data_IF_769859359284
#
_entry.id   IF_769859359284
#
_cell.length_a   1.000
_cell.length_b   1.000
_cell.length_c   1.000
_cell.angle_alpha   90.00
_cell.angle_beta   90.00
_cell.angle_gamma   90.00
#
_symmetry.space_group_name_H-M   'P 1'
#
loop_
_entity.id
_entity.type
_entity.pdbx_description
1 polymer ?
#
# COMPACT_ATOMS: atom_id res chain seq x y z
N UNK A 1 -4.47 -17.97 -14.87
CA UNK A 1 -5.91 -17.34 -16.08
C UNK A 1 -5.51 -18.15 -16.97
N UNK A 2 -6.30 -18.35 -18.05
CA UNK A 2 -6.67 -19.50 -19.21
C UNK A 2 -6.58 -18.80 -20.32
N UNK A 3 -7.24 -17.17 -20.06
CA UNK A 3 -6.77 -16.61 -21.60
C UNK A 3 -5.61 -15.52 -21.01
N UNK A 4 -4.98 -14.62 -22.14
CA UNK A 4 -4.30 -13.36 -21.97
C UNK A 4 -5.06 -12.33 -21.28
N UNK A 5 -4.53 -11.74 -21.04
CA UNK A 5 -5.03 -10.28 -20.42
C UNK A 5 -5.01 -9.54 -21.95
N UNK A 6 -6.42 -8.80 -21.97
CA UNK A 6 -6.48 -7.53 -22.82
C UNK A 6 -5.73 -6.61 -22.38
N UNK A 7 -4.81 -5.77 -22.82
CA UNK A 7 -4.64 -4.55 -22.78
C UNK A 7 -5.05 -3.19 -23.03
N UNK A 8 -5.65 -2.27 -22.17
CA UNK A 8 -6.45 -0.90 -22.49
C UNK A 8 -6.44 0.11 -21.56
N UNK A 9 -6.93 0.66 -21.51
CA UNK A 9 -7.01 2.05 -20.49
C UNK A 9 -7.79 1.72 -19.40
N UNK A 10 -8.08 0.55 -19.21
CA UNK A 10 -8.55 0.01 -17.81
C UNK A 10 -8.19 -0.90 -17.41
N UNK A 11 -6.82 -1.44 -17.90
CA UNK A 11 -6.25 -3.14 -17.43
C UNK A 11 -4.93 -2.81 -18.29
N UNK A 12 -3.88 -2.53 -17.68
CA UNK A 12 -2.31 -2.89 -17.32
C UNK A 12 -1.62 -3.24 -16.71
N UNK A 13 -0.20 -3.27 -17.00
CA UNK A 13 0.64 -3.93 -15.83
C UNK A 13 1.12 -2.86 -15.14
N UNK A 14 1.65 -3.44 -14.16
CA UNK A 14 2.44 -2.29 -13.36
C UNK A 14 4.10 -2.77 -13.63
N UNK A 15 4.89 -1.96 -13.43
CA UNK A 15 6.19 -1.71 -13.58
C UNK A 15 6.72 -2.56 -12.52
N UNK A 16 7.38 -3.56 -12.37
CA UNK A 16 8.55 -4.01 -11.39
C UNK A 16 9.56 -3.13 -10.83
N UNK A 17 9.92 -3.06 -9.41
CA UNK A 17 10.63 -2.40 -9.01
C UNK A 17 12.43 -2.79 -9.56
N UNK A 18 13.02 -1.55 -9.87
CA UNK A 18 14.71 -2.26 -9.90
C UNK A 18 15.17 -1.59 -8.90
N UNK A 19 15.18 -1.09 -7.67
CA UNK A 19 15.97 -0.51 -6.90
C UNK A 19 14.75 -0.76 -5.53
N UNK A 20 15.21 -0.52 -4.44
CA UNK A 20 14.96 -0.43 -3.03
C UNK A 20 13.76 1.00 -3.36
N UNK A 21 12.62 1.17 -2.41
CA UNK A 21 11.67 1.85 -2.32
C UNK A 21 12.27 3.10 -1.92
N UNK A 22 11.89 4.09 -2.04
CA UNK A 22 13.26 5.33 -1.83
C UNK A 22 11.90 6.19 -0.44
N UNK A 23 12.92 6.26 0.55
CA UNK A 23 12.59 6.94 1.79
C UNK A 23 11.80 8.42 1.75
N UNK A 24 10.64 8.63 2.57
CA UNK A 24 10.30 10.24 2.72
C UNK A 24 9.49 9.95 1.47
N UNK A 25 9.22 9.39 0.48
CA UNK A 25 8.45 9.54 -0.77
C UNK A 25 7.29 8.99 -0.37
N UNK A 26 6.01 10.30 -0.89
CA UNK A 26 4.94 9.33 -1.27
C UNK A 26 4.25 8.27 -2.21
N UNK A 27 3.73 7.20 -1.44
CA UNK A 27 3.45 6.16 -1.88
C UNK A 27 1.20 6.04 -1.82
N UNK A 28 0.71 5.29 -2.75
CA UNK A 28 -0.28 4.79 -2.69
C UNK A 28 -0.88 3.61 -2.82
N UNK A 29 -1.57 3.57 -1.46
CA UNK A 29 -2.81 2.48 -1.46
C UNK A 29 -3.97 1.98 -2.12
N UNK A 30 -4.02 1.01 -2.77
CA UNK A 30 -5.57 1.11 -3.45
C UNK A 30 -6.13 -0.34 -3.11
N UNK A 31 -7.56 -0.07 -2.65
CA UNK A 31 -7.93 -1.21 -1.97
C UNK A 31 -9.75 -1.17 -2.64
N UNK A 32 -10.15 -2.22 -2.08
CA UNK A 32 -11.91 -2.20 -1.84
C UNK A 32 -12.47 -3.01 -0.38
N UNK A 33 -11.30 -2.53 0.49
CA UNK A 33 -11.59 -3.59 1.77
C UNK A 33 -12.50 -2.58 2.98
N UNK A 34 -12.46 -2.64 3.78
CA UNK A 34 -13.78 -2.31 4.85
C UNK A 34 -13.58 -1.01 5.25
N UNK A 35 -14.36 -0.06 4.79
CA UNK A 35 -14.44 1.34 5.34
C UNK A 35 -14.55 1.89 6.87
N UNK A 36 -14.89 2.84 6.89
CA UNK A 36 -15.43 3.60 8.18
C UNK A 36 -16.49 3.11 9.30
N UNK A 37 -17.15 2.52 8.22
CA UNK A 37 -19.03 2.20 8.21
C UNK A 37 -18.82 0.69 8.64
N UNK A 38 -17.63 -0.11 8.23
CA UNK A 38 -17.49 -1.46 8.59
C UNK A 38 -17.82 -2.24 7.49
N UNK A 39 -18.78 -1.72 6.79
CA UNK A 39 -18.74 -2.16 5.29
C UNK A 39 -17.75 -1.95 3.90
N UNK A 40 -17.70 -2.83 2.90
CA UNK A 40 -16.69 -3.18 1.58
C UNK A 40 -17.09 -1.97 1.05
N UNK A 41 -16.13 -1.42 0.30
CA UNK A 41 -16.28 -0.21 -0.84
C UNK A 41 -16.48 -0.75 -1.79
N UNK A 42 -17.84 -0.07 -2.12
CA UNK A 42 -18.67 -0.63 -3.94
C UNK A 42 -17.61 0.18 -4.54
N UNK A 43 -16.71 1.01 -4.47
CA UNK A 43 -15.79 1.58 -5.68
C UNK A 43 -14.32 1.85 -5.01
N UNK A 44 -13.39 1.89 -6.09
CA UNK A 44 -11.97 1.98 -5.62
C UNK A 44 -11.23 3.21 -4.45
N UNK A 45 -10.95 2.68 -4.04
CA UNK A 45 -10.43 3.63 -2.89
C UNK A 45 -8.65 3.66 -2.85
N UNK A 46 -8.50 4.38 -2.14
CA UNK A 46 -6.47 5.03 -2.24
C UNK A 46 -6.33 6.09 -1.13
N UNK A 47 -5.67 5.28 -0.55
CA UNK A 47 -4.89 6.12 0.44
C UNK A 47 -3.58 6.68 0.56
N UNK A 48 -3.00 7.92 0.84
CA UNK A 48 -2.15 8.13 0.40
C UNK A 48 -0.75 7.90 1.53
N UNK A 49 0.57 7.18 1.29
CA UNK A 49 1.62 6.86 3.12
C UNK A 49 2.41 7.91 2.29
N UNK A 50 3.43 7.62 3.02
CA UNK A 50 4.91 8.27 3.11
C UNK A 50 5.85 7.01 3.57
N UNK A 51 6.63 6.64 2.73
CA UNK A 51 7.45 5.26 2.52
C UNK A 51 8.44 6.14 3.99
N UNK A 52 9.13 4.90 4.90
CA UNK A 52 9.44 5.45 6.17
C UNK A 52 10.47 4.06 5.95
N UNK A 53 11.99 4.40 6.86
CA UNK A 53 12.63 3.36 7.11
C UNK A 53 12.03 2.54 8.13
N UNK A 54 13.05 1.14 7.80
CA UNK A 54 12.26 -0.10 9.03
C UNK A 54 12.69 0.68 10.60
N UNK A 55 13.77 1.10 10.51
CA UNK A 55 14.39 1.53 12.48
C UNK A 55 13.28 2.66 12.32
N UNK A 56 12.86 3.54 11.43
CA UNK A 56 12.12 3.79 12.00
C UNK A 56 10.72 3.87 12.61
N UNK A 57 10.03 3.02 11.47
CA UNK A 57 9.26 2.03 11.77
C UNK A 57 8.77 1.15 12.59
N UNK A 58 10.02 0.62 13.36
CA UNK A 58 9.92 0.44 14.26
C UNK A 58 9.86 0.64 16.06
N UNK A 59 10.29 2.03 15.82
CA UNK A 59 9.65 2.88 17.50
C UNK A 59 8.03 2.45 17.13
N UNK A 60 7.32 2.23 16.01
CA UNK A 60 5.77 2.28 16.36
C UNK A 60 5.28 0.69 16.85
N UNK A 61 5.99 0.06 16.33
CA UNK A 61 5.21 -1.33 16.72
C UNK A 61 6.40 -2.07 17.82
N UNK A 62 5.45 -3.06 18.33
CA UNK A 62 6.20 -4.13 19.79
C UNK A 62 6.52 -5.46 19.04
N UNK A 63 6.77 -5.07 18.20
CA UNK A 63 7.54 -6.74 17.00
C UNK A 63 8.86 -6.44 16.52
N UNK A 64 9.56 -6.57 15.92
CA UNK A 64 10.82 -6.95 15.23
C UNK A 64 10.25 -7.54 14.13
N UNK A 65 10.80 -6.29 12.59
CA UNK A 65 10.23 -6.12 11.46
C UNK A 65 11.25 -6.80 10.63
N UNK A 66 10.60 -8.18 10.24
CA UNK A 66 11.85 -8.70 9.50
C UNK A 66 12.67 -7.91 7.98
N UNK A 67 13.72 -8.28 7.53
CA UNK A 67 13.98 -8.12 6.08
C UNK A 67 12.93 -8.29 5.16
N UNK A 68 13.11 -7.13 4.17
CA UNK A 68 11.88 -7.68 3.10
C UNK A 68 11.39 -6.67 3.03
N UNK A 69 10.49 -6.32 4.14
CA UNK A 69 9.18 -5.66 4.28
C UNK A 69 9.64 -3.71 4.24
N UNK A 70 8.46 -3.58 3.93
CA UNK A 70 8.41 -1.83 3.31
C UNK A 70 7.42 -1.09 4.22
N UNK A 71 7.89 0.02 5.10
CA UNK A 71 6.73 0.44 5.78
C UNK A 71 6.49 1.95 5.24
N UNK A 72 4.95 2.14 5.32
CA UNK A 72 4.56 3.36 5.02
C UNK A 72 3.56 3.93 6.36
N UNK A 73 3.75 4.80 6.29
CA UNK A 73 3.49 5.64 7.53
C UNK A 73 2.21 6.94 6.95
N UNK A 74 0.49 6.78 7.31
CA UNK A 74 -0.97 7.34 6.86
C UNK A 74 -0.44 8.76 7.99
N UNK A 75 -1.12 9.41 7.43
CA UNK A 75 -2.05 10.76 8.55
C UNK A 75 -2.76 9.57 9.57
N UNK A 76 -3.17 10.21 10.36
CA UNK A 76 -4.15 9.92 11.89
C UNK A 76 -5.34 10.14 10.67
N UNK A 77 -6.17 8.62 11.58
CA UNK A 77 -7.40 8.80 10.64
C UNK A 77 -7.65 7.88 9.18
N UNK A 78 -6.66 8.01 8.59
CA UNK A 78 -6.47 6.85 7.33
C UNK A 78 -5.38 5.93 7.86
N UNK A 79 -6.11 4.57 6.78
CA UNK A 79 -5.03 3.38 7.14
C UNK A 79 -6.17 2.29 6.05
N UNK A 80 -4.99 1.37 6.99
CA UNK A 80 -5.00 0.19 5.86
C UNK A 80 -6.32 -0.55 6.71
N UNK A 81 -7.68 -1.61 5.91
CA UNK A 81 -8.14 -2.51 6.73
C UNK A 81 -7.35 -3.31 8.76
N UNK A 82 -8.21 -3.02 9.71
CA UNK A 82 -7.62 -3.56 10.66
C UNK A 82 -7.86 -4.98 10.92
#
# INVERSE_FOLDING_TARGET
MRDPIKINEKQAPIRLPTSPAPLHRDAVISGFGSTDNGYLSKGLKKAKETIISRDECQHYVNHTIPEGQICGMARKGVGICK
#
